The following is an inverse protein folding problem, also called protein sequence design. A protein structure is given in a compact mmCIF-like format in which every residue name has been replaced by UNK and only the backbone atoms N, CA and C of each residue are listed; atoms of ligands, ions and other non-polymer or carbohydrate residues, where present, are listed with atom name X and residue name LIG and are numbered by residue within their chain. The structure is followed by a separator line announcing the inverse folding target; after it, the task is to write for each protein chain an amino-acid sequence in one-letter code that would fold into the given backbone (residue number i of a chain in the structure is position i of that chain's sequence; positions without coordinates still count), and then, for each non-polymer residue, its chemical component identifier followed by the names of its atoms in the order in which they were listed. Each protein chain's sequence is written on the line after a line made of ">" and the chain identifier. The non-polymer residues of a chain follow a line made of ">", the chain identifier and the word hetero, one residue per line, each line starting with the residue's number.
data_IF_046319712850
#
_entry.id   IF_046319712850
#
_cell.length_a   1.000
_cell.length_b   1.000
_cell.length_c   1.000
_cell.angle_alpha   90.00
_cell.angle_beta   90.00
_cell.angle_gamma   90.00
#
_symmetry.space_group_name_H-M   'P 1'
#
loop_
_entity.id
_entity.type
_entity.pdbx_description
1 polymer ?
#
# COMPACT_ATOMS: atom_id res chain seq x y z
N UNK A 1 -12.55 -1.04 1.20
CA UNK A 1 -11.88 0.17 0.89
C UNK A 1 -10.09 0.32 0.80
N UNK A 2 -10.34 1.30 -0.33
CA UNK A 2 -9.05 1.72 -1.11
C UNK A 2 -8.03 2.37 -0.40
N UNK A 3 -7.04 2.54 -0.04
CA UNK A 3 -6.28 3.80 0.64
C UNK A 3 -4.76 3.82 -0.45
N UNK A 4 -4.37 4.75 -0.34
CA UNK A 4 -2.99 4.96 -0.78
C UNK A 4 -2.34 5.63 0.08
N UNK A 5 -1.56 5.54 1.35
CA UNK A 5 -0.95 5.81 2.15
C UNK A 5 0.27 6.28 1.54
N UNK A 6 0.90 7.46 1.83
CA UNK A 6 2.40 7.68 1.05
C UNK A 6 3.65 6.87 1.15
N UNK A 7 4.24 6.86 0.44
CA UNK A 7 5.87 5.72 0.47
C UNK A 7 6.83 7.05 0.59
N UNK A 8 6.98 7.81 -0.26
CA UNK A 8 8.14 8.82 -0.23
C UNK A 8 7.48 9.89 -0.74
N UNK A 9 8.50 11.49 -0.66
CA UNK A 9 7.77 12.35 -1.08
C UNK A 9 8.98 13.33 -0.97
N UNK A 10 9.31 13.58 -2.09
CA UNK A 10 10.72 14.70 -2.33
C UNK A 10 10.32 15.70 -2.84
N UNK A 11 11.13 17.26 -2.35
CA UNK A 11 11.16 18.49 -2.99
C UNK A 11 12.28 18.51 -3.81
N UNK A 12 12.35 18.76 -5.22
CA UNK A 12 13.04 18.71 -6.54
C UNK A 12 13.72 20.40 -6.30
N UNK A 13 14.81 20.97 -6.57
CA UNK A 13 15.40 21.70 -7.09
C UNK A 13 15.52 21.97 -8.91
N UNK A 14 14.48 21.81 -9.68
CA UNK A 14 14.65 21.82 -10.84
C UNK A 14 13.73 22.44 -11.13
N UNK A 15 13.50 23.02 -12.61
CA UNK A 15 12.96 24.36 -13.00
C UNK A 15 11.57 23.14 -13.33
N UNK A 16 10.51 24.00 -13.23
CA UNK A 16 8.59 22.87 -13.54
C UNK A 16 9.18 23.59 -15.57
N UNK A 17 8.52 22.24 -16.12
CA UNK A 17 8.45 22.24 -17.59
C UNK A 17 7.43 23.57 -18.13
N UNK A 18 6.77 24.08 -17.41
CA UNK A 18 5.52 24.76 -17.59
C UNK A 18 5.84 25.86 -16.80
N UNK A 19 5.89 26.30 -15.60
CA UNK A 19 5.65 27.20 -15.35
C UNK A 19 7.70 27.89 -15.42
N UNK A 20 8.68 27.27 -15.10
CA UNK A 20 9.86 27.08 -15.08
C UNK A 20 10.07 27.68 -13.61
N UNK A 21 9.49 27.84 -12.22
CA UNK A 21 9.46 28.21 -11.06
C UNK A 21 10.50 26.26 -10.37
N UNK A 22 11.95 26.73 -9.89
CA UNK A 22 12.62 26.08 -9.23
C UNK A 22 12.72 25.85 -7.86
N UNK A 23 11.62 26.05 -7.58
CA UNK A 23 10.91 24.89 -6.17
C UNK A 23 9.80 24.93 -6.10
N UNK A 24 9.17 24.79 -7.07
CA UNK A 24 7.81 24.24 -6.80
C UNK A 24 7.58 22.69 -6.97
N UNK A 25 8.40 21.78 -7.91
CA UNK A 25 8.44 20.30 -7.84
C UNK A 25 8.44 19.64 -6.85
N UNK A 26 7.60 18.66 -6.57
CA UNK A 26 7.45 17.79 -5.68
C UNK A 26 7.13 16.25 -6.08
N UNK A 27 7.79 15.38 -6.07
CA UNK A 27 7.71 13.98 -6.15
C UNK A 27 6.79 12.94 -4.99
N UNK A 28 5.68 12.65 -5.79
CA UNK A 28 5.21 11.75 -4.09
C UNK A 28 5.01 9.99 -4.87
N UNK A 29 5.41 9.19 -4.14
CA UNK A 29 4.98 8.01 -4.12
C UNK A 29 4.26 7.50 -3.47
N UNK A 30 3.21 6.60 -3.79
CA UNK A 30 2.00 5.92 -2.95
C UNK A 30 1.77 4.76 -3.33
N UNK A 31 1.34 3.89 -2.67
CA UNK A 31 1.11 2.50 -2.90
C UNK A 31 0.15 1.88 -2.39
N UNK A 32 -1.51 1.35 -3.46
CA UNK A 32 -2.24 1.47 -2.94
C UNK A 32 -2.74 0.22 -1.85
N UNK A 33 -3.68 0.19 -1.03
CA UNK A 33 -3.87 -0.86 0.14
C UNK A 33 -4.99 -0.86 0.29
N UNK A 34 -5.46 -2.12 -0.11
CA UNK A 34 -7.19 -2.53 0.01
C UNK A 34 -7.25 -3.00 1.45
N UNK A 35 -8.33 -2.36 2.34
CA UNK A 35 -8.83 -2.78 3.73
C UNK A 35 -10.13 -3.07 3.33
N UNK A 36 -10.08 -5.14 3.52
CA UNK A 36 -11.97 -4.92 4.29
C UNK A 36 -12.11 -5.48 5.14
N UNK A 37 -12.96 -5.70 5.45
CA UNK A 37 -13.70 -6.18 7.27
C UNK A 37 -12.59 -7.42 7.64
N UNK A 38 -12.16 -8.50 6.71
CA UNK A 38 -11.41 -9.78 7.41
C UNK A 38 -9.81 -9.46 6.98
N UNK A 39 -9.68 -8.42 6.26
CA UNK A 39 -7.74 -8.67 5.87
C UNK A 39 -7.81 -7.23 5.42
N UNK A 40 -6.33 -6.86 5.18
CA UNK A 40 -5.62 -5.74 4.54
C UNK A 40 -4.81 -6.24 4.10
N UNK A 41 -4.78 -5.48 2.36
CA UNK A 41 -3.71 -5.90 1.83
C UNK A 41 -3.06 -5.25 1.00
N UNK A 42 -2.05 -5.07 0.99
CA UNK A 42 -1.12 -4.10 0.00
C UNK A 42 -0.82 -4.29 -1.38
N UNK A 43 -0.90 -3.60 -2.16
CA UNK A 43 -1.08 -3.54 -3.89
C UNK A 43 0.70 -3.49 -4.49
N UNK A 44 1.21 -4.45 -5.32
CA UNK A 44 2.40 -4.58 -5.78
C UNK A 44 2.66 -2.94 -6.58
N UNK A 45 1.59 -2.29 -6.99
CA UNK A 45 1.98 -1.38 -7.98
C UNK A 45 2.06 0.14 -7.14
N UNK A 46 3.09 0.75 -7.47
CA UNK A 46 3.74 1.73 -6.93
C UNK A 46 3.45 2.96 -8.02
N UNK A 47 1.97 4.46 -7.74
CA UNK A 47 2.14 4.99 -8.55
C UNK A 47 2.95 6.19 -8.02
N UNK A 48 3.27 6.71 -8.56
CA UNK A 48 4.54 8.12 -8.86
C UNK A 48 4.03 9.35 -9.60
N UNK A 49 3.95 10.52 -9.02
CA UNK A 49 2.80 11.62 -9.30
C UNK A 49 3.89 12.63 -9.08
N UNK A 50 4.16 13.96 -10.26
CA UNK A 50 4.92 14.85 -10.25
C UNK A 50 3.98 16.01 -10.21
N UNK A 51 4.11 16.90 -9.14
CA UNK A 51 3.46 17.81 -8.69
C UNK A 51 4.21 19.33 -8.63
N UNK A 52 3.53 20.24 -9.45
CA UNK A 52 3.96 21.43 -9.00
C UNK A 52 3.29 22.61 -8.31
N UNK A 53 3.96 22.87 -7.17
CA UNK A 53 2.51 23.77 -6.28
C UNK A 53 3.05 25.17 -6.14
N UNK A 54 3.80 26.07 -7.02
CA UNK A 54 3.99 27.24 -7.93
C UNK A 54 2.84 27.10 -9.10
N UNK A 55 2.50 26.52 -10.28
CA UNK A 55 1.42 26.39 -11.19
C UNK A 55 0.36 25.47 -10.60
N UNK A 56 0.28 24.66 -9.91
CA UNK A 56 -0.42 24.12 -9.17
C UNK A 56 -1.12 22.98 -9.95
N UNK A 57 -0.19 22.74 -11.11
CA UNK A 57 -0.32 21.61 -12.19
C UNK A 57 0.79 20.15 -11.67
N UNK A 58 0.07 18.95 -12.10
CA UNK A 58 0.49 17.69 -12.52
C UNK A 58 1.21 17.60 -13.34
N UNK A 59 2.35 17.49 -13.24
CA UNK A 59 3.20 17.20 -14.62
C UNK A 59 3.24 15.37 -15.00
N UNK A 60 2.57 15.39 -15.62
CA UNK A 60 2.82 14.19 -16.55
C UNK A 60 4.18 13.78 -17.22
N UNK A 61 4.59 12.33 -16.81
CA UNK A 61 5.83 11.82 -17.33
C UNK A 61 6.38 12.06 -19.17
N UNK A 62 5.06 12.10 -19.68
CA UNK A 62 5.28 12.74 -21.22
C UNK A 62 6.43 13.90 -21.46
N UNK A 63 5.95 15.00 -20.17
CA UNK A 63 6.52 16.05 -20.26
C UNK A 63 7.68 16.24 -20.01
N UNK A 64 8.54 15.25 -19.23
CA UNK A 64 9.72 15.20 -18.23
C UNK A 64 10.74 15.40 -19.13
N UNK A 65 11.73 16.15 -18.64
CA UNK A 65 13.03 16.49 -19.12
C UNK A 65 13.97 15.26 -18.42
N UNK A 66 15.07 15.03 -18.88
CA UNK A 66 16.64 14.04 -19.05
C UNK A 66 16.36 13.99 -17.46
N UNK A 67 16.64 15.59 -16.76
CA UNK A 67 16.82 16.05 -15.56
C UNK A 67 15.96 15.24 -14.31
N UNK A 68 14.57 15.51 -15.45
CA UNK A 68 13.72 14.90 -14.19
C UNK A 68 13.20 13.52 -14.24
N UNK A 69 13.77 12.92 -15.36
CA UNK A 69 13.92 11.17 -15.26
C UNK A 69 14.99 10.89 -14.34
N UNK A 70 16.09 11.29 -14.22
CA UNK A 70 16.76 11.16 -13.42
C UNK A 70 17.24 11.10 -12.26
N UNK A 71 16.26 12.13 -11.43
CA UNK A 71 15.81 12.52 -10.22
C UNK A 71 14.77 11.43 -10.13
N UNK A 72 13.59 11.29 -11.00
CA UNK A 72 12.58 10.21 -10.53
C UNK A 72 13.32 8.56 -10.24
N UNK A 73 14.42 8.66 -11.13
CA UNK A 73 14.88 7.22 -10.67
C UNK A 73 15.64 6.90 -9.76
N UNK A 74 16.27 8.01 -9.03
CA UNK A 74 16.79 8.29 -7.95
C UNK A 74 16.02 7.64 -6.86
N UNK A 75 14.91 8.73 -6.57
CA UNK A 75 13.73 8.99 -5.25
C UNK A 75 12.64 7.42 -5.38
N UNK A 76 12.34 6.62 -6.84
CA UNK A 76 12.05 4.88 -7.25
C UNK A 76 13.10 4.53 -6.42
N UNK A 77 14.18 4.55 -6.13
CA UNK A 77 14.94 2.88 -5.55
C UNK A 77 14.58 3.50 -4.08
N UNK A 78 14.63 4.69 -3.47
CA UNK A 78 13.93 5.54 -2.33
C UNK A 78 12.73 4.59 -1.53
N UNK A 79 12.00 5.07 -2.53
CA UNK A 79 10.39 4.66 -2.26
C UNK A 79 10.32 2.80 -2.00
N UNK A 80 10.67 2.75 -0.79
CA UNK A 80 10.48 0.90 -0.75
C UNK A 80 9.19 0.23 -0.49
N UNK A 81 8.52 -0.37 -1.56
CA UNK A 81 7.51 -0.69 -1.46
C UNK A 81 6.91 -1.62 -0.30
N UNK A 82 5.95 -1.19 0.52
CA UNK A 82 5.40 -2.38 1.48
C UNK A 82 4.85 -3.98 1.00
N UNK A 83 5.46 -4.74 1.58
CA UNK A 83 5.38 -5.90 1.37
C UNK A 83 4.16 -6.85 0.68
N UNK A 84 3.62 -7.48 -0.15
CA UNK A 84 2.20 -7.72 -0.48
C UNK A 84 2.23 -8.97 0.15
N UNK A 85 1.48 -8.00 1.70
CA UNK A 85 1.29 -10.00 2.57
C UNK A 85 -0.09 -9.23 2.88
N UNK A 86 -1.19 -9.96 3.38
CA UNK A 86 -2.58 -10.15 3.80
C UNK A 86 -2.12 -10.04 5.17
N UNK A 87 -2.61 -8.96 5.55
CA UNK A 87 -3.12 -9.02 7.26
C UNK A 87 -4.52 -9.00 7.53
N UNK A 88 -4.52 -10.29 8.77
CA UNK A 88 -5.67 -9.86 8.85
C UNK A 88 -6.48 -9.07 9.90
N UNK A 89 -7.50 -8.58 9.88
CA UNK A 89 -8.23 -7.59 10.84
C UNK A 89 -8.53 -8.11 12.07
N UNK A 90 -9.07 -7.84 13.24
CA UNK A 90 -9.56 -8.05 14.59
C UNK A 90 -10.38 -8.84 14.22
N UNK A 91 -11.37 -8.84 13.39
CA UNK A 91 -12.71 -9.13 13.04
C UNK A 91 -11.78 -10.87 12.54
N UNK A 92 -11.40 -10.68 11.80
CA UNK A 92 -10.33 -11.95 10.91
C UNK A 92 -10.15 -13.08 11.99
N UNK A 93 -9.21 -12.49 12.61
CA UNK A 93 -8.79 -13.37 13.65
C UNK A 93 -9.69 -13.97 14.74
N UNK A 94 -10.45 -13.13 15.23
CA UNK A 94 -11.76 -13.81 15.89
C UNK A 94 -12.82 -14.53 15.47
N UNK A 95 -13.12 -15.05 14.09
CA UNK A 95 -13.82 -15.61 13.34
C UNK A 95 -12.66 -16.71 13.37
N UNK A 96 -11.42 -17.21 12.71
CA UNK A 96 -10.27 -18.00 12.78
C UNK A 96 -10.43 -18.58 13.88
N UNK A 97 -9.83 -17.88 15.52
CA UNK A 97 -10.03 -18.63 16.67
C UNK A 97 -11.75 -19.28 16.61
N UNK A 98 -13.01 -18.90 16.69
CA UNK A 98 -13.75 -19.28 16.90
C UNK A 98 -14.06 -20.40 16.00
N UNK A 99 -13.44 -20.36 14.51
CA UNK A 99 -13.48 -21.59 13.69
C UNK A 99 -12.96 -23.09 14.45
N UNK A 100 -11.89 -22.74 15.10
CA UNK A 100 -10.36 -23.34 15.47
C UNK A 100 -10.75 -23.78 16.84
N UNK A 101 -12.22 -23.17 17.82
CA UNK A 101 -12.94 -23.76 18.39
C UNK A 101 -13.34 -24.65 18.58
N UNK A 102 -14.54 -24.53 17.65
CA UNK A 102 -15.58 -25.26 17.16
C UNK A 102 -15.31 -26.63 16.88
N UNK A 103 -14.18 -26.55 15.49
CA UNK A 103 -13.74 -27.98 15.19
C UNK A 103 -12.83 -28.60 16.36
N UNK A 104 -12.39 -27.80 17.15
CA UNK A 104 -11.97 -29.00 18.17
C UNK A 104 -12.95 -29.88 19.36
N UNK A 105 -13.72 -28.56 19.33
CA UNK A 105 -15.15 -29.38 20.48
C UNK A 105 -16.36 -30.44 19.84
N UNK A 106 -16.01 -30.48 18.06
CA UNK A 106 -16.45 -31.47 17.20
C UNK A 106 -15.61 -32.62 17.79
N UNK A 107 -14.41 -32.31 17.29
CA UNK A 107 -13.61 -33.65 17.31
C UNK A 107 -13.27 -34.76 19.09
N UNK A 108 -13.74 -33.31 20.12
CA UNK A 108 -13.61 -34.04 21.19
C UNK A 108 -14.91 -34.68 21.77
N UNK A 109 -16.54 -34.29 20.94
CA UNK A 109 -17.53 -34.79 21.04
C UNK A 109 -17.57 -36.24 20.30
N UNK A 110 -16.95 -36.25 19.00
CA UNK A 110 -16.90 -37.63 18.46
C UNK A 110 -16.18 -38.77 18.98
N UNK A 111 -14.35 -37.76 19.47
CA UNK A 111 -13.85 -38.71 20.07
C UNK A 111 -14.41 -39.47 21.49
N UNK A 112 -15.83 -38.68 22.17
CA UNK A 112 -16.48 -39.52 23.17
C UNK A 112 -16.81 -40.44 22.73
N UNK A 113 -17.56 -40.04 21.64
CA UNK A 113 -18.80 -41.17 21.01
C UNK A 113 -18.32 -42.48 20.58
N UNK A 114 -16.61 -42.04 20.05
CA UNK A 114 -16.69 -43.58 19.54
C UNK A 114 -15.75 -44.18 20.46
N UNK A 115 -15.49 -43.78 21.64
CA UNK A 115 -15.21 -44.20 22.60
C UNK A 115 -15.96 -45.36 23.55
N UNK A 116 -17.52 -44.40 23.36
CA UNK A 116 -18.33 -45.18 24.46
C UNK A 116 -18.56 -44.47 25.78
N UNK A 117 -18.10 -43.36 25.80
CA UNK A 117 -18.02 -43.06 27.49
C UNK A 117 -18.95 -41.79 27.60
N UNK A 118 -20.25 -42.16 27.19
CA UNK A 118 -21.50 -41.48 26.84
C UNK A 118 -22.48 -42.46 28.18
#
# INVERSE_FOLDING_TARGET
>A
MITTPPLHAARLKHNCPECFANDGLEFSFTQEQITKKLFTRAEKNISEKLYCHSCENTIYPVNWNDDIERVYRYHKKQAKPRQTSVKLTKLGYLLLLGTLLCVTLIAVVFYYNAMGLN
#
